data_IF_267965012066
#
_entry.id   IF_267965012066
#
_cell.length_a   1.000
_cell.length_b   1.000
_cell.length_c   1.000
_cell.angle_alpha   90.00
_cell.angle_beta   90.00
_cell.angle_gamma   90.00
#
_symmetry.space_group_name_H-M   'P 1'
#
loop_
_entity.id
_entity.type
_entity.pdbx_description
1 polymer ?
#
# COMPACT_ATOMS: atom_id res chain seq x y z
N UNK A 1 13.54 14.62 -9.16
CA UNK A 1 14.30 14.58 -8.39
C UNK A 1 14.65 13.16 -7.76
N UNK A 2 15.91 12.50 -7.72
CA UNK A 2 15.88 11.54 -6.99
C UNK A 2 15.09 11.10 -5.55
N UNK A 3 14.33 10.16 -5.26
CA UNK A 3 13.20 9.73 -4.20
C UNK A 3 15.01 9.56 -3.13
N UNK A 4 14.41 9.61 -1.51
CA UNK A 4 15.10 9.70 -0.45
C UNK A 4 15.17 8.40 -0.28
N UNK A 5 16.52 7.73 0.05
CA UNK A 5 16.87 6.23 0.28
C UNK A 5 16.37 5.91 1.76
N UNK A 6 16.03 6.89 2.46
CA UNK A 6 14.78 6.57 4.08
C UNK A 6 14.19 7.89 4.18
N UNK A 7 13.22 6.52 4.53
CA UNK A 7 11.63 7.87 4.92
C UNK A 7 11.23 7.39 6.31
N UNK A 8 11.74 7.88 7.63
CA UNK A 8 11.12 7.28 8.42
C UNK A 8 11.84 6.02 8.99
N UNK A 9 10.81 4.83 9.06
CA UNK A 9 11.50 3.87 9.47
C UNK A 9 11.23 2.61 8.08
N UNK A 10 11.14 3.98 6.60
CA UNK A 10 11.00 3.09 5.50
C UNK A 10 12.11 2.90 5.21
N UNK A 11 13.02 1.67 4.17
CA UNK A 11 14.25 1.98 3.59
C UNK A 11 14.12 1.76 2.03
N UNK A 12 13.94 2.24 1.10
CA UNK A 12 14.26 2.44 0.16
C UNK A 12 14.75 1.12 -0.84
N UNK A 13 14.05 -0.08 -0.74
CA UNK A 13 14.42 -1.30 -1.68
C UNK A 13 15.50 -1.18 -3.12
N UNK A 14 14.06 -0.68 -4.28
CA UNK A 14 14.97 -0.35 -5.56
C UNK A 14 14.09 1.54 -5.90
N UNK A 15 14.77 1.81 -6.88
CA UNK A 15 14.11 2.75 -7.52
C UNK A 15 14.39 3.10 -9.09
N UNK A 16 13.38 2.86 -9.91
CA UNK A 16 13.49 2.82 -11.31
C UNK A 16 12.27 4.13 -12.18
N UNK A 17 13.01 4.25 -13.55
CA UNK A 17 11.89 4.78 -14.09
C UNK A 17 10.66 3.47 -14.90
N UNK A 18 9.58 3.64 -15.18
CA UNK A 18 8.46 3.01 -15.93
C UNK A 18 8.06 3.65 -16.88
N UNK A 19 8.21 4.24 -18.16
CA UNK A 19 8.29 4.80 -19.27
C UNK A 19 8.61 6.34 -18.97
N UNK A 20 8.05 7.01 -18.43
CA UNK A 20 8.00 8.16 -18.01
C UNK A 20 7.82 8.53 -16.49
N UNK A 21 7.18 7.70 -15.81
CA UNK A 21 6.79 7.78 -14.17
C UNK A 21 8.25 7.10 -13.43
N UNK A 22 8.75 8.06 -12.45
CA UNK A 22 9.62 7.72 -11.32
C UNK A 22 8.97 6.60 -10.12
N UNK A 23 9.22 5.62 -10.28
CA UNK A 23 8.96 4.51 -9.06
C UNK A 23 9.99 4.25 -8.02
N UNK A 24 9.55 3.91 -6.85
CA UNK A 24 10.13 3.67 -5.89
C UNK A 24 9.26 3.30 -4.70
N UNK A 25 10.30 1.36 -4.49
CA UNK A 25 9.60 0.73 -3.77
C UNK A 25 10.53 0.84 -2.39
N UNK A 26 9.90 0.58 -1.35
CA UNK A 26 10.21 1.01 0.29
C UNK A 26 9.78 0.13 0.82
N UNK A 27 10.50 -0.44 1.94
CA UNK A 27 10.28 -1.75 2.59
C UNK A 27 10.15 -1.18 4.45
N UNK A 28 9.25 -1.36 5.03
CA UNK A 28 9.29 -0.76 6.02
C UNK A 28 10.16 -1.96 7.20
N UNK A 29 11.06 -1.01 7.67
CA UNK A 29 11.85 -2.14 8.91
C UNK A 29 11.47 -2.82 10.29
N UNK A 30 10.53 -2.17 10.89
CA UNK A 30 9.98 -2.78 11.93
C UNK A 30 8.74 -4.08 11.02
N UNK A 31 7.79 -3.75 10.16
CA UNK A 31 6.90 -4.25 10.28
C UNK A 31 7.10 -5.09 9.13
N UNK A 32 8.24 -4.89 7.81
CA UNK A 32 8.26 -5.59 6.66
C UNK A 32 6.96 -4.93 5.56
N UNK A 33 6.45 -4.15 5.93
CA UNK A 33 5.63 -3.44 5.07
C UNK A 33 5.77 -2.67 3.52
N UNK A 34 5.52 -3.06 1.93
CA UNK A 34 5.74 -2.67 1.57
C UNK A 34 5.02 -1.20 0.95
N UNK A 35 5.79 -0.41 0.30
CA UNK A 35 5.03 0.76 -0.14
C UNK A 35 5.75 0.38 -1.46
N UNK A 36 5.04 1.22 -2.69
CA UNK A 36 5.45 1.45 -4.07
C UNK A 36 5.01 2.93 -4.05
N UNK A 37 5.71 3.80 -4.26
CA UNK A 37 5.21 5.21 -4.73
C UNK A 37 5.71 5.45 -6.41
N UNK A 38 4.53 5.52 -6.84
CA UNK A 38 4.61 5.98 -8.48
C UNK A 38 4.33 7.74 -8.54
N UNK A 39 5.58 8.48 -9.03
CA UNK A 39 5.22 10.14 -9.41
C UNK A 39 4.67 10.27 -10.35
N UNK A 40 3.34 9.86 -10.56
CA UNK A 40 2.48 10.21 -12.04
C UNK A 40 2.62 12.10 -11.87
N UNK A 41 2.34 12.53 -12.91
CA UNK A 41 2.27 14.00 -13.27
C UNK A 41 -0.08 13.92 -13.39
N UNK A 42 -0.14 13.90 -12.41
CA UNK A 42 -1.45 14.12 -12.00
C UNK A 42 -1.97 15.07 -11.11
N UNK A 43 -2.91 15.61 -11.19
CA UNK A 43 -3.96 16.49 -9.87
C UNK A 43 -4.35 15.37 -8.85
N UNK A 44 -4.57 14.05 -9.39
CA UNK A 44 -5.27 13.14 -8.70
C UNK A 44 -4.18 12.21 -8.23
N UNK A 45 -4.36 11.94 -6.60
CA UNK A 45 -3.86 10.94 -6.36
C UNK A 45 -4.37 9.57 -5.78
N UNK A 46 -3.73 8.23 -6.32
CA UNK A 46 -4.39 6.72 -6.16
C UNK A 46 -3.80 6.24 -5.17
N UNK A 47 -4.59 5.86 -4.41
CA UNK A 47 -3.95 4.64 -3.17
C UNK A 47 -4.46 3.44 -3.04
N UNK A 48 -3.80 2.54 -3.39
CA UNK A 48 -4.33 0.87 -3.27
C UNK A 48 -3.74 0.27 -2.29
N UNK A 49 -4.40 -0.84 -1.30
CA UNK A 49 -4.07 -1.70 -1.03
C UNK A 49 -4.55 -3.00 -0.93
N UNK A 50 -2.81 -4.02 -1.04
CA UNK A 50 -2.98 -5.47 -1.47
C UNK A 50 -2.57 -6.16 -0.37
N UNK A 51 -3.72 -6.78 0.28
CA UNK A 51 -3.65 -7.89 1.44
C UNK A 51 -3.59 -9.40 0.68
N UNK A 52 -2.72 -9.86 1.11
CA UNK A 52 -2.51 -11.64 0.95
C UNK A 52 -4.14 -12.13 1.71
N UNK A 53 -4.82 -12.52 0.79
CA UNK A 53 -5.84 -13.50 1.53
C UNK A 53 -5.63 -14.51 0.89
N UNK A 54 -5.47 -15.58 1.69
CA UNK A 54 -5.45 -17.27 1.50
C UNK A 54 -6.71 -17.70 2.10
N UNK A 55 -7.26 -18.50 1.67
CA UNK A 55 -8.62 -19.08 1.59
C UNK A 55 -8.79 -20.57 1.21
N UNK A 56 -8.76 -21.31 2.36
CA UNK A 56 -8.92 -23.28 1.89
C UNK A 56 -10.18 -23.77 1.77
N UNK A 57 -11.38 -22.41 1.78
CA UNK A 57 -12.76 -23.09 1.52
C UNK A 57 -13.34 -21.77 0.76
N UNK A 58 -14.51 -22.25 0.52
CA UNK A 58 -15.66 -21.34 -0.44
C UNK A 58 -16.38 -20.42 0.58
N UNK A 59 -16.23 -20.04 1.82
CA UNK A 59 -17.31 -19.38 2.60
C UNK A 59 -16.95 -17.54 2.07
N UNK A 60 -16.15 -17.19 1.52
CA UNK A 60 -16.28 -16.22 0.64
C UNK A 60 -15.59 -15.07 2.09
N UNK A 61 -15.01 -15.64 3.08
CA UNK A 61 -14.18 -14.44 4.17
C UNK A 61 -13.34 -13.42 3.65
N UNK A 62 -12.62 -13.64 2.62
CA UNK A 62 -11.75 -12.55 2.11
C UNK A 62 -12.79 -11.05 1.84
N UNK A 63 -13.85 -11.80 0.95
CA UNK A 63 -14.67 -10.89 0.57
C UNK A 63 -15.54 -9.89 1.23
N UNK A 64 -16.13 -11.02 2.32
CA UNK A 64 -17.09 -10.18 3.61
C UNK A 64 -16.02 -9.52 4.08
N UNK A 65 -14.81 -9.54 4.54
CA UNK A 65 -13.63 -8.70 4.96
C UNK A 65 -12.96 -7.49 4.39
N UNK A 66 -13.56 -7.29 2.82
CA UNK A 66 -13.33 -6.60 2.13
C UNK A 66 -14.27 -4.95 2.44
N UNK A 67 -15.80 -5.42 2.66
CA UNK A 67 -16.72 -4.86 2.78
C UNK A 67 -16.41 -4.43 4.58
N UNK A 68 -16.14 -5.44 5.11
CA UNK A 68 -16.44 -4.94 6.88
C UNK A 68 -15.22 -4.08 7.56
N UNK A 69 -14.00 -3.68 6.88
CA UNK A 69 -13.31 -2.81 7.33
C UNK A 69 -13.41 -1.38 7.09
N UNK A 70 -14.85 -1.15 5.87
CA UNK A 70 -15.16 0.20 5.72
C UNK A 70 -16.07 0.87 6.76
N UNK A 71 -16.81 -0.12 7.65
CA UNK A 71 -17.89 0.00 8.51
C UNK A 71 -17.14 0.57 10.14
N UNK A 72 -16.06 0.95 10.10
CA UNK A 72 -15.57 1.63 11.33
C UNK A 72 -14.26 0.65 11.87
N UNK A 73 -13.54 1.84 12.29
CA UNK A 73 -12.28 1.39 13.21
C UNK A 73 -12.27 1.26 14.45
N UNK A 74 -11.34 1.24 15.48
CA UNK A 74 -11.08 1.54 16.79
C UNK A 74 -10.72 2.99 17.06
N UNK A 75 -10.48 3.73 16.30
CA UNK A 75 -10.49 5.36 16.12
C UNK A 75 -11.41 5.84 15.54
N UNK A 76 -12.01 5.43 14.74
CA UNK A 76 -13.35 6.42 13.84
C UNK A 76 -14.31 5.42 13.77
N UNK A 77 -14.89 4.96 14.86
CA UNK A 77 -15.78 3.73 15.36
C UNK A 77 -17.30 4.39 14.58
N UNK A 78 -17.22 4.87 13.44
CA UNK A 78 -18.75 5.15 12.80
C UNK A 78 -18.57 4.51 11.27
N UNK A 79 -20.07 4.16 10.95
CA UNK A 79 -20.44 3.48 9.92
C UNK A 79 -20.80 4.71 9.01
#
# INVERSE_FOLDING_TARGET
>A
MEPPKTVDTFERQFHFVYEEVPVALYRCTKTGLRVVAAQVKSPTVHGYFAIQTEAFDDYGCPHTLEHLIFLGSERYPYK
#
